data_IF_980172736181
#
_entry.id   IF_980172736181
#
_cell.length_a   1.000
_cell.length_b   1.000
_cell.length_c   1.000
_cell.angle_alpha   90.00
_cell.angle_beta   90.00
_cell.angle_gamma   90.00
#
_symmetry.space_group_name_H-M   'P 1'
#
loop_
_entity.id
_entity.type
_entity.pdbx_description
1 polymer ?
#
# COMPACT_ATOMS: atom_id res chain seq x y z
N UNK A 1 -26.30 27.17 -65.20
CA UNK A 1 -27.20 27.12 -63.97
C UNK A 1 -26.48 26.06 -62.79
N UNK A 2 -26.01 26.44 -62.18
CA UNK A 2 -24.42 25.94 -61.15
C UNK A 2 -25.34 25.73 -59.73
N UNK A 3 -25.67 24.49 -59.08
CA UNK A 3 -26.07 23.84 -57.90
C UNK A 3 -25.40 23.96 -56.72
N UNK A 4 -25.78 24.75 -55.54
CA UNK A 4 -24.47 25.09 -54.29
C UNK A 4 -24.57 23.12 -53.66
N UNK A 5 -23.10 22.67 -53.30
CA UNK A 5 -22.78 21.15 -52.67
C UNK A 5 -23.07 22.48 -51.03
N UNK A 6 -23.58 21.60 -50.78
CA UNK A 6 -24.14 21.91 -49.05
C UNK A 6 -23.04 20.99 -48.34
N UNK A 7 -21.87 21.26 -47.92
CA UNK A 7 -20.92 20.41 -46.83
C UNK A 7 -21.42 20.66 -45.67
N UNK A 8 -22.05 19.65 -44.96
CA UNK A 8 -22.54 19.33 -43.77
C UNK A 8 -21.09 19.03 -42.97
N UNK A 9 -20.47 19.95 -41.96
CA UNK A 9 -19.79 19.96 -41.16
C UNK A 9 -20.20 18.81 -39.59
N UNK A 10 -20.19 17.53 -39.79
CA UNK A 10 -21.14 17.15 -38.17
C UNK A 10 -19.55 17.36 -37.47
N UNK A 11 -19.79 18.28 -36.48
CA UNK A 11 -19.09 18.16 -35.10
C UNK A 11 -19.04 17.51 -33.86
N UNK A 12 -18.15 16.29 -34.08
CA UNK A 12 -17.98 15.64 -32.86
C UNK A 12 -17.80 16.04 -31.67
N UNK A 13 -18.57 16.04 -30.95
CA UNK A 13 -18.45 16.43 -29.45
C UNK A 13 -17.65 15.69 -28.48
N UNK A 14 -16.63 15.63 -28.43
CA UNK A 14 -15.37 14.70 -27.57
C UNK A 14 -15.87 14.86 -25.92
N UNK A 15 -17.13 14.39 -25.50
CA UNK A 15 -17.12 14.64 -24.31
C UNK A 15 -15.79 13.83 -23.47
N UNK A 16 -14.85 14.85 -22.94
CA UNK A 16 -13.71 13.80 -22.00
C UNK A 16 -14.76 13.88 -20.78
N UNK A 17 -15.38 12.53 -20.21
CA UNK A 17 -15.49 11.84 -19.34
C UNK A 17 -14.66 12.48 -17.80
N UNK A 18 -14.23 13.78 -17.24
CA UNK A 18 -13.30 13.66 -15.66
C UNK A 18 -13.82 12.99 -15.47
N UNK A 19 -13.58 12.09 -14.29
CA UNK A 19 -14.02 10.98 -13.52
C UNK A 19 -13.43 11.86 -12.38
N UNK A 20 -13.93 12.75 -11.57
CA UNK A 20 -13.05 13.47 -10.15
C UNK A 20 -13.77 12.42 -9.40
N UNK A 21 -12.33 11.70 -8.95
CA UNK A 21 -12.35 10.79 -7.85
C UNK A 21 -13.18 11.59 -6.55
N UNK A 22 -14.28 11.54 -5.96
CA UNK A 22 -14.94 11.49 -4.98
C UNK A 22 -14.08 11.47 -3.63
N UNK A 23 -13.27 11.94 -3.34
CA UNK A 23 -12.39 11.88 -2.54
C UNK A 23 -12.66 11.13 -1.37
N UNK A 24 -14.17 11.37 -0.91
CA UNK A 24 -14.65 10.54 0.30
C UNK A 24 -15.06 9.11 0.02
N UNK A 25 -14.93 8.57 -1.42
CA UNK A 25 -15.61 7.40 -1.10
C UNK A 25 -14.50 6.27 -1.26
N UNK A 26 -15.08 5.09 -0.47
CA UNK A 26 -14.60 4.23 -0.45
C UNK A 26 -14.64 3.19 -1.49
N UNK A 27 -13.10 2.99 -1.67
CA UNK A 27 -12.88 2.05 -3.78
C UNK A 27 -13.37 0.24 -3.00
N UNK A 28 -13.13 -0.01 -1.84
CA UNK A 28 -13.29 -1.53 -1.73
C UNK A 28 -14.58 -2.07 -1.72
N UNK A 29 -15.47 -2.23 -2.78
CA UNK A 29 -16.56 -2.25 -3.04
C UNK A 29 -16.43 -3.47 -3.99
N UNK A 30 -17.82 -3.89 -4.03
CA UNK A 30 -18.05 -5.80 -4.57
C UNK A 30 -18.46 -6.88 -3.34
N UNK A 31 -18.07 -7.89 -4.15
CA UNK A 31 -18.36 -9.25 -3.15
C UNK A 31 -17.78 -9.46 -2.12
N UNK A 32 -17.87 -9.51 -0.90
CA UNK A 32 -17.09 -9.59 0.50
C UNK A 32 -16.24 -11.40 -0.21
N UNK A 33 -16.91 -11.91 -0.62
CA UNK A 33 -15.97 -13.13 -1.20
C UNK A 33 -14.69 -13.66 -2.39
N UNK A 34 -14.98 -12.03 -2.97
CA UNK A 34 -13.75 -12.37 -4.65
C UNK A 34 -13.21 -11.17 -4.03
N UNK A 35 -11.86 -11.37 -4.34
CA UNK A 35 -10.39 -11.03 -4.22
C UNK A 35 -10.48 -10.25 -5.50
N UNK A 36 -10.60 -8.69 -5.42
CA UNK A 36 -10.29 -7.96 -6.64
C UNK A 36 -8.73 -7.18 -6.57
N UNK A 37 -7.93 -8.32 -7.75
CA UNK A 37 -6.74 -7.76 -7.97
C UNK A 37 -6.44 -6.19 -8.13
N UNK A 38 -5.27 -5.71 -7.42
CA UNK A 38 -4.80 -4.20 -8.06
C UNK A 38 -3.60 -4.23 -8.94
N UNK A 39 -3.06 -5.27 -8.52
CA UNK A 39 -1.80 -5.69 -9.61
C UNK A 39 -2.45 -6.37 -10.35
N UNK A 40 -2.04 -6.02 -11.80
CA UNK A 40 -2.67 -7.13 -12.96
C UNK A 40 -1.05 -7.98 -13.55
N UNK A 41 -0.10 -8.17 -12.58
CA UNK A 41 1.08 -9.20 -13.53
C UNK A 41 1.40 -8.68 -14.21
N UNK A 42 1.33 -7.59 -15.26
CA UNK A 42 2.19 -7.55 -16.51
C UNK A 42 2.82 -5.97 -16.67
N UNK A 43 2.21 -4.57 -15.51
CA UNK A 43 2.60 -3.50 -15.88
C UNK A 43 2.17 -2.90 -14.50
N UNK A 44 2.69 -1.21 -14.11
CA UNK A 44 1.87 -0.16 -13.19
C UNK A 44 0.61 0.29 -13.66
N UNK A 45 0.04 -0.19 -14.53
CA UNK A 45 -1.12 0.52 -14.69
C UNK A 45 -2.28 0.62 -13.20
N UNK A 46 -2.59 2.19 -13.37
CA UNK A 46 -3.40 2.35 -11.95
C UNK A 46 -2.40 2.14 -10.55
N UNK A 47 -1.33 2.45 -10.67
CA UNK A 47 -0.69 2.91 -9.82
C UNK A 47 0.51 4.06 -10.47
N UNK A 48 1.33 4.76 -9.02
CA UNK A 48 1.84 6.05 -9.39
C UNK A 48 2.45 6.17 -8.36
N UNK A 49 4.05 6.47 -8.90
CA UNK A 49 5.42 6.36 -7.80
C UNK A 49 5.26 8.23 -7.41
N UNK A 50 5.50 7.89 -6.31
CA UNK A 50 5.78 9.40 -5.60
C UNK A 50 7.71 9.51 -4.84
N UNK A 51 8.28 10.51 -4.78
CA UNK A 51 9.79 10.37 -4.05
C UNK A 51 10.70 9.49 -4.92
N UNK A 52 11.90 9.62 -4.54
CA UNK A 52 13.63 8.87 -4.96
C UNK A 52 12.90 7.25 -5.09
N UNK A 53 13.91 6.86 -6.15
CA UNK A 53 13.54 5.02 -6.57
C UNK A 53 12.79 5.41 -7.78
N UNK A 54 12.14 4.37 -7.59
CA UNK A 54 11.44 3.64 -8.89
C UNK A 54 10.77 1.87 -8.63
N UNK A 55 9.70 1.82 -9.59
CA UNK A 55 8.95 0.41 -9.48
C UNK A 55 9.24 -0.41 -11.06
N UNK A 56 9.81 -1.45 -11.12
CA UNK A 56 9.60 -2.10 -12.70
C UNK A 56 8.54 -3.24 -12.35
N UNK A 57 8.25 -3.58 -13.77
CA UNK A 57 8.01 -4.85 -13.60
C UNK A 57 8.47 -5.61 -14.46
N UNK A 58 9.21 -6.64 -14.23
CA UNK A 58 10.10 -7.85 -15.12
C UNK A 58 9.79 -8.80 -15.59
N UNK A 59 10.56 -9.59 -16.54
CA UNK A 59 10.36 -10.82 -17.11
C UNK A 59 9.28 -11.75 -16.29
N UNK A 60 9.71 -11.65 -15.01
CA UNK A 60 8.92 -12.49 -13.98
C UNK A 60 8.02 -12.19 -13.26
N UNK A 61 7.33 -11.07 -14.19
CA UNK A 61 5.75 -10.47 -13.21
C UNK A 61 5.45 -10.13 -12.00
N UNK A 62 6.87 -9.64 -11.49
CA UNK A 62 6.94 -9.37 -10.42
C UNK A 62 7.13 -7.66 -10.14
N UNK A 63 6.03 -6.97 -9.25
CA UNK A 63 6.94 -5.79 -9.00
C UNK A 63 8.25 -5.43 -8.46
N UNK A 64 8.93 -4.96 -8.90
CA UNK A 64 10.40 -4.99 -8.03
C UNK A 64 10.58 -3.46 -7.59
N UNK A 65 11.03 -3.09 -6.44
CA UNK A 65 10.86 -1.44 -5.68
C UNK A 65 12.67 -1.44 -5.73
N UNK A 66 12.81 -0.39 -5.81
CA UNK A 66 14.82 -0.51 -6.17
C UNK A 66 14.97 1.15 -6.16
N UNK A 67 16.10 1.65 -5.36
CA UNK A 67 16.50 2.75 -5.64
C UNK A 67 16.36 3.91 -4.99
N UNK A 68 16.51 4.45 -3.62
CA UNK A 68 16.07 5.44 -2.55
C UNK A 68 14.18 4.80 -1.95
N UNK A 69 14.15 6.03 -1.14
CA UNK A 69 12.59 6.52 -0.78
C UNK A 69 11.90 6.79 -1.55
N UNK A 70 10.39 6.52 -1.12
CA UNK A 70 9.42 6.58 -2.40
C UNK A 70 8.38 5.62 -2.17
N UNK A 71 7.14 5.93 -2.67
CA UNK A 71 6.10 5.15 -2.44
C UNK A 71 5.40 4.84 -4.07
N UNK A 72 4.79 3.82 -4.53
CA UNK A 72 3.78 3.07 -5.37
C UNK A 72 2.55 3.21 -4.72
N UNK A 73 2.28 4.25 -4.95
CA UNK A 73 0.41 4.59 -4.17
C UNK A 73 -0.91 3.72 -5.51
N UNK A 74 -1.51 2.56 -5.28
CA UNK A 74 -3.01 2.97 -5.75
C UNK A 74 -3.62 3.71 -6.11
N UNK A 75 -3.93 4.01 -7.01
CA UNK A 75 -4.85 5.09 -7.88
C UNK A 75 -6.38 5.24 -7.70
N UNK A 76 -6.78 4.12 -7.65
CA UNK A 76 -8.46 3.88 -7.62
C UNK A 76 -8.89 4.35 -6.70
N UNK A 77 -7.93 5.21 -5.55
CA UNK A 77 -9.32 6.12 -4.77
C UNK A 77 -8.38 5.34 -3.49
N UNK A 78 -9.36 5.87 -1.95
CA UNK A 78 -9.29 5.61 -0.75
C UNK A 78 -10.03 3.92 -0.50
N UNK A 79 -9.73 3.32 0.65
CA UNK A 79 -9.70 2.09 0.84
C UNK A 79 -9.80 1.46 2.30
N UNK A 80 -10.80 1.25 2.94
CA UNK A 80 -11.17 0.93 4.36
C UNK A 80 -12.19 -0.06 4.74
N UNK A 81 -12.57 -0.73 6.02
CA UNK A 81 -13.53 -1.54 6.10
C UNK A 81 -13.00 -3.00 4.61
N UNK A 82 -12.18 -3.33 4.71
CA UNK A 82 -11.18 -3.91 3.45
C UNK A 82 -10.86 -5.03 3.89
N UNK A 83 -10.47 -5.80 3.66
CA UNK A 83 -9.05 -7.01 3.50
C UNK A 83 -8.23 -6.48 2.39
N UNK A 84 -6.88 -6.33 2.54
CA UNK A 84 -5.96 -6.02 1.61
C UNK A 84 -5.17 -7.38 1.52
N UNK A 85 -4.61 -7.61 0.30
CA UNK A 85 -3.88 -9.30 0.75
C UNK A 85 -2.45 -8.94 -0.28
N UNK A 86 -1.27 -9.21 0.41
CA UNK A 86 -0.30 -8.82 -0.44
C UNK A 86 0.52 -9.87 -0.56
N UNK A 87 1.44 -10.44 -1.69
CA UNK A 87 2.28 -11.67 -1.68
C UNK A 87 3.47 -11.03 -1.95
N UNK A 88 4.66 -11.32 -0.93
CA UNK A 88 5.66 -10.47 -1.14
C UNK A 88 6.99 -11.40 -0.70
N UNK A 89 8.05 -11.13 -1.34
CA UNK A 89 9.15 -11.34 -0.61
C UNK A 89 10.65 -10.42 -0.89
N UNK A 90 11.51 -10.67 -0.07
CA UNK A 90 12.57 -9.72 -0.13
C UNK A 90 14.40 -10.26 -0.85
N UNK A 91 14.59 -9.67 -1.90
CA UNK A 91 15.72 -10.63 -2.39
C UNK A 91 16.78 -11.14 -1.38
N UNK A 92 17.12 -10.38 -0.67
CA UNK A 92 17.94 -10.29 0.59
C UNK A 92 17.29 -10.09 2.33
N UNK A 93 17.42 -11.34 3.14
CA UNK A 93 17.56 -10.97 4.48
C UNK A 93 16.97 -9.84 5.42
N UNK A 94 18.31 -8.36 4.78
CA UNK A 94 17.91 -7.67 5.49
C UNK A 94 17.32 -6.67 4.48
N UNK A 95 16.79 -6.65 3.54
CA UNK A 95 16.00 -5.69 2.61
C UNK A 95 14.49 -5.25 3.30
N UNK A 96 14.20 -3.82 3.33
CA UNK A 96 13.61 -3.29 4.09
C UNK A 96 12.15 -2.96 2.80
N UNK A 97 10.93 -2.50 3.40
CA UNK A 97 9.99 -2.22 2.47
C UNK A 97 8.75 -1.95 3.59
N UNK A 98 7.79 -1.56 3.41
CA UNK A 98 7.03 -1.44 3.80
C UNK A 98 5.35 -1.65 3.06
N UNK A 99 3.92 -1.57 3.60
CA UNK A 99 2.81 -1.65 3.04
C UNK A 99 2.19 -0.58 3.79
N UNK A 100 1.66 0.93 3.14
CA UNK A 100 1.41 1.71 3.83
C UNK A 100 0.23 2.07 3.55
N UNK A 101 -0.93 2.25 4.65
CA UNK A 101 -2.28 2.15 4.76
C UNK A 101 -2.95 3.58 5.49
N UNK A 102 -3.95 3.74 5.23
CA UNK A 102 -4.60 5.10 6.11
C UNK A 102 -4.34 6.31 5.82
N UNK A 103 -3.49 6.24 4.42
CA UNK A 103 -2.80 7.64 4.16
C UNK A 103 -4.00 8.67 4.14
N UNK A 104 -4.01 9.70 4.99
CA UNK A 104 -5.54 10.60 4.76
C UNK A 104 -5.59 11.40 3.18
N UNK A 105 -4.56 11.90 2.58
CA UNK A 105 -4.93 12.25 1.36
C UNK A 105 -3.70 12.09 0.75
N UNK A 106 -4.04 12.14 -0.90
CA UNK A 106 -3.34 11.36 -2.33
C UNK A 106 -2.10 11.99 -1.66
N UNK A 107 -0.89 10.81 -1.75
CA UNK A 107 0.36 10.96 -1.83
C UNK A 107 1.23 11.84 -2.79
N UNK A 108 1.73 12.95 -2.08
CA UNK A 108 2.58 13.67 -2.83
C UNK A 108 4.06 13.88 -2.96
N UNK A 109 4.77 13.22 -1.85
CA UNK A 109 5.39 12.65 -1.24
C UNK A 109 6.16 11.44 -0.58
N UNK A 110 7.37 11.35 -0.21
CA UNK A 110 7.76 10.08 0.87
C UNK A 110 7.34 10.00 1.79
N UNK A 111 7.31 11.16 2.44
CA UNK A 111 7.50 11.22 3.89
C UNK A 111 6.10 11.48 4.55
N UNK A 112 4.80 11.72 3.83
CA UNK A 112 3.45 12.18 4.34
C UNK A 112 2.83 10.83 4.76
N UNK A 113 3.18 9.52 3.85
CA UNK A 113 2.39 8.48 4.13
C UNK A 113 3.25 8.15 5.38
N UNK A 114 4.63 8.26 5.80
CA UNK A 114 5.64 7.71 7.19
C UNK A 114 4.89 8.49 8.11
N UNK A 115 4.46 9.42 8.29
CA UNK A 115 3.91 10.76 9.20
C UNK A 115 2.57 10.40 9.39
N UNK A 116 1.89 10.15 8.81
CA UNK A 116 0.38 10.59 8.60
C UNK A 116 -0.52 9.40 8.32
N UNK A 117 0.14 8.69 7.68
CA UNK A 117 -0.66 7.20 7.29
C UNK A 117 0.05 5.64 8.52
N UNK A 118 -0.45 4.27 8.10
CA UNK A 118 0.41 3.62 8.97
C UNK A 118 1.14 2.82 8.12
N UNK A 119 2.32 2.34 8.48
CA UNK A 119 2.97 1.41 7.92
C UNK A 119 2.87 0.37 8.24
N UNK A 120 2.83 -0.86 7.57
CA UNK A 120 2.74 -2.20 7.96
C UNK A 120 3.77 -2.98 7.47
N UNK A 121 5.49 -2.77 8.53
CA UNK A 121 6.68 -3.05 8.15
C UNK A 121 6.70 -4.20 7.38
N UNK A 122 7.92 -4.20 6.36
CA UNK A 122 8.34 -5.49 5.77
C UNK A 122 10.11 -5.26 6.61
N UNK A 123 10.61 -5.63 7.27
CA UNK A 123 12.08 -5.70 7.68
C UNK A 123 12.18 -7.44 8.49
N UNK A 124 13.12 -7.99 8.55
CA UNK A 124 13.42 -9.51 9.19
C UNK A 124 14.06 -9.24 10.25
N UNK A 125 15.15 -8.41 9.93
CA UNK A 125 16.26 -8.21 11.15
C UNK A 125 16.60 -6.21 11.29
N UNK A 126 15.28 -6.09 11.96
CA UNK A 126 15.68 -4.32 12.42
C UNK A 126 16.68 -3.89 13.28
N UNK A 127 17.49 -5.09 14.09
CA UNK A 127 18.39 -5.18 14.66
C UNK A 127 19.31 -4.81 14.17
N UNK A 128 19.58 -5.20 12.52
CA UNK A 128 20.51 -4.59 11.91
C UNK A 128 20.78 -3.16 11.55
N UNK A 129 19.82 -2.75 11.76
CA UNK A 129 19.31 -0.76 11.64
C UNK A 129 19.52 -0.19 13.45
N UNK A 130 19.95 -1.06 14.27
CA UNK A 130 19.73 -0.46 15.54
C UNK A 130 17.80 -0.54 16.55
N UNK A 131 17.22 -0.69 15.52
CA UNK A 131 15.72 -0.80 15.20
C UNK A 131 15.10 -2.09 16.59
N UNK A 132 14.13 -1.90 17.18
CA UNK A 132 14.18 -3.30 17.91
C UNK A 132 12.43 -3.52 17.10
N UNK A 133 11.82 -4.08 18.25
CA UNK A 133 11.13 -5.32 17.41
C UNK A 133 9.45 -4.36 16.94
N UNK A 134 9.59 -2.92 17.44
CA UNK A 134 8.30 -2.62 17.23
C UNK A 134 8.53 -2.16 15.24
N UNK A 135 9.71 -2.50 14.80
CA UNK A 135 9.97 -2.12 13.85
C UNK A 135 10.17 -3.83 13.09
N UNK A 136 9.15 -4.83 13.13
CA UNK A 136 10.06 -6.09 12.41
C UNK A 136 8.60 -6.10 11.38
N UNK A 137 8.50 -7.06 10.50
CA UNK A 137 7.53 -7.33 9.51
C UNK A 137 6.12 -7.71 10.40
N UNK A 138 5.29 -6.82 9.48
CA UNK A 138 4.14 -6.86 10.17
C UNK A 138 3.35 -6.76 10.95
N UNK A 139 4.59 -5.46 11.61
CA UNK A 139 4.43 -4.79 13.01
C UNK A 139 3.31 -3.46 12.01
N UNK A 140 2.67 -2.54 12.75
CA UNK A 140 2.68 -1.33 12.41
C UNK A 140 3.78 -0.24 13.04
N UNK A 141 4.45 -0.19 11.97
CA UNK A 141 6.01 0.75 12.55
C UNK A 141 5.92 1.53 13.52
N UNK A 142 6.82 1.33 14.79
CA UNK A 142 6.82 2.03 15.93
C UNK A 142 5.76 1.84 16.64
N UNK A 143 4.72 1.26 16.43
CA UNK A 143 3.37 1.24 17.49
C UNK A 143 3.01 -0.01 17.73
N UNK A 144 3.69 -0.90 17.45
CA UNK A 144 2.79 -2.35 17.80
C UNK A 144 4.36 -3.43 18.16
N UNK A 145 4.13 -4.07 18.80
CA UNK A 145 4.86 -5.58 18.76
C UNK A 145 4.41 -6.12 18.54
N UNK A 146 5.25 -7.56 17.85
CA UNK A 146 5.02 -8.72 17.37
C UNK A 146 3.56 -9.53 18.53
N UNK A 147 2.65 -9.95 18.16
CA UNK A 147 2.09 -10.99 18.80
C UNK A 147 2.68 -12.32 19.02
N UNK A 148 3.21 -12.51 17.71
CA UNK A 148 3.74 -13.73 17.30
C UNK A 148 4.69 -13.74 16.07
N UNK A 149 6.27 -14.22 15.99
CA UNK A 149 7.53 -14.63 14.97
C UNK A 149 6.71 -15.26 13.56
N UNK A 150 6.42 -14.71 12.66
CA UNK A 150 5.91 -15.66 11.84
C UNK A 150 5.91 -15.50 9.97
N UNK A 151 7.07 -14.13 10.22
CA UNK A 151 7.74 -14.30 8.50
C UNK A 151 8.56 -15.14 8.41
N UNK A 152 8.69 -15.42 7.02
CA UNK A 152 9.70 -16.52 6.34
C UNK A 152 10.99 -15.87 5.98
N UNK A 153 12.46 -16.29 6.05
CA UNK A 153 13.60 -15.40 5.30
C UNK A 153 13.42 -15.29 4.07
N UNK A 154 14.12 -14.21 3.28
CA UNK A 154 14.46 -13.83 2.13
C UNK A 154 15.03 -15.14 1.59
N UNK A 155 15.01 -15.88 0.31
CA UNK A 155 14.22 -14.91 -0.54
C UNK A 155 12.38 -15.87 -0.56
N UNK A 156 11.81 -16.53 0.59
CA UNK A 156 10.47 -16.98 0.23
C UNK A 156 9.52 -16.00 0.26
N UNK A 157 8.38 -16.83 -0.08
CA UNK A 157 7.63 -15.53 -0.38
C UNK A 157 6.55 -15.69 0.96
N UNK A 158 6.16 -14.75 1.37
CA UNK A 158 5.52 -14.36 2.45
C UNK A 158 4.10 -13.74 2.06
N UNK A 159 3.30 -14.57 2.46
CA UNK A 159 1.32 -13.52 2.54
C UNK A 159 1.12 -12.81 4.03
N UNK A 160 0.82 -11.59 3.79
CA UNK A 160 0.47 -10.35 4.65
C UNK A 160 -0.83 -9.80 4.39
N UNK A 161 -2.05 -10.65 5.09
CA UNK A 161 -3.55 -10.10 5.00
C UNK A 161 -3.87 -8.91 6.03
N UNK A 162 -4.05 -7.82 5.35
CA UNK A 162 -4.31 -6.49 6.37
C UNK A 162 -5.71 -6.45 6.73
N UNK A 163 -6.51 -6.59 7.75
CA UNK A 163 -7.78 -6.22 7.88
C UNK A 163 -8.01 -4.68 8.64
N UNK A 164 -9.11 -3.56 7.96
CA UNK A 164 -9.26 -2.56 8.02
C UNK A 164 -10.86 -2.71 8.32
N UNK A 165 -10.60 -2.39 9.85
CA UNK A 165 -11.97 -2.64 10.66
C UNK A 165 -12.97 -1.27 11.43
N UNK A 166 -13.48 -0.55 10.57
CA UNK A 166 -13.38 1.07 11.14
C UNK A 166 -11.63 1.23 11.66
N UNK A 167 -11.56 1.79 12.84
CA UNK A 167 -10.42 2.56 14.04
C UNK A 167 -9.62 0.88 14.15
N UNK A 168 -9.44 -0.13 13.59
CA UNK A 168 -9.21 -1.71 14.22
C UNK A 168 -8.12 -2.24 12.53
N UNK A 169 -6.92 -2.21 12.95
CA UNK A 169 -6.02 -2.91 12.14
C UNK A 169 -5.58 -4.16 12.43
N UNK A 170 -5.68 -4.97 11.82
CA UNK A 170 -5.29 -6.63 11.77
C UNK A 170 -4.31 -7.01 10.82
N UNK A 171 -3.15 -7.42 11.36
CA UNK A 171 -2.44 -8.24 10.33
C UNK A 171 -1.84 -9.67 10.71
N UNK A 172 -2.25 -10.47 9.87
CA UNK A 172 -2.21 -11.86 9.62
C UNK A 172 -0.50 -12.07 8.53
N UNK A 173 -0.01 -12.29 9.21
CA UNK A 173 1.72 -13.04 8.21
C UNK A 173 1.68 -14.54 8.41
N UNK A 174 1.73 -14.95 7.23
CA UNK A 174 1.74 -16.39 6.86
C UNK A 174 0.51 -16.97 7.31
N UNK A 175 -0.90 -16.52 7.49
CA UNK A 175 -1.71 -17.44 8.18
C UNK A 175 -1.56 -17.07 9.93
N UNK A 176 -0.71 -16.33 10.84
CA UNK A 176 -0.77 -15.98 12.08
C UNK A 176 -0.88 -14.30 12.25
N UNK A 177 -1.93 -14.45 13.54
CA UNK A 177 -1.66 -13.33 13.72
C UNK A 177 -0.74 -12.93 14.28
N UNK A 178 -0.10 -11.63 13.78
CA UNK A 178 1.02 -11.08 14.44
C UNK A 178 0.94 -9.55 14.94
N UNK A 179 -0.14 -8.66 14.47
CA UNK A 179 -0.75 -7.70 14.85
C UNK A 179 -2.19 -7.56 15.41
N UNK A 180 -2.47 -6.76 16.17
CA UNK A 180 -3.90 -6.47 16.51
C UNK A 180 -4.40 -4.96 17.22
N UNK A 181 -4.31 -4.03 16.40
CA UNK A 181 -3.99 -2.37 16.76
C UNK A 181 -5.69 -1.84 16.91
N UNK A 182 -5.85 -1.11 17.67
CA UNK A 182 -7.24 -0.30 17.51
C UNK A 182 -6.80 1.28 18.20
N UNK A 183 -7.40 2.23 17.03
CA UNK A 183 -6.58 3.63 17.94
C UNK A 183 -7.10 3.85 19.31
N UNK A 184 -6.26 4.51 20.04
CA UNK A 184 -6.50 4.69 20.97
C UNK A 184 -5.53 3.52 21.72
N UNK A 185 -5.19 2.29 21.69
CA UNK A 185 -4.27 1.94 22.45
C UNK A 185 -3.07 2.16 22.57
N UNK A 186 -2.48 1.68 23.86
CA UNK A 186 -1.39 2.57 24.05
C UNK A 186 -0.10 2.47 23.35
N UNK A 187 0.63 3.09 22.70
CA UNK A 187 1.95 3.35 21.38
C UNK A 187 2.89 3.70 22.85
N UNK A 188 4.41 3.15 22.22
CA UNK A 188 5.58 4.04 22.42
C UNK A 188 5.65 5.50 22.55
N UNK A 189 6.51 5.89 23.08
CA UNK A 189 6.56 7.44 23.09
C UNK A 189 7.73 7.50 21.53
N UNK A 190 7.11 8.25 20.79
CA UNK A 190 7.90 8.93 19.72
C UNK A 190 9.30 9.22 19.70
N UNK A 191 10.36 8.37 19.56
CA UNK A 191 11.82 8.83 19.60
C UNK A 191 12.60 9.60 19.22
N UNK A 192 12.00 9.65 17.55
CA UNK A 192 12.84 10.08 16.32
C UNK A 192 11.79 10.93 15.63
N UNK A 193 12.12 11.91 14.79
CA UNK A 193 11.56 13.02 13.94
C UNK A 193 10.47 11.94 12.37
N UNK A 194 11.68 11.12 12.38
CA UNK A 194 11.03 10.22 11.09
C UNK A 194 9.97 8.76 11.67
N UNK A 195 9.77 8.68 12.78
CA UNK A 195 8.70 7.87 12.72
C UNK A 195 7.31 8.37 13.12
N UNK A 196 6.55 7.92 12.87
CA UNK A 196 5.02 8.04 12.81
C UNK A 196 4.56 9.11 13.46
N UNK A 197 3.87 10.18 13.45
CA UNK A 197 2.80 10.81 13.92
C UNK A 197 2.02 10.11 14.95
N UNK A 198 1.58 10.14 16.38
CA UNK A 198 0.81 9.39 16.99
C UNK A 198 -0.26 10.20 17.07
N UNK A 199 -1.68 9.52 17.47
CA UNK A 199 -3.23 10.00 17.21
C UNK A 199 -4.25 8.98 15.78
N UNK A 200 -5.52 9.38 15.68
CA UNK A 200 -6.21 8.53 14.59
C UNK A 200 -5.53 8.36 13.38
N UNK A 201 -5.88 7.70 12.43
CA UNK A 201 -5.87 7.47 11.47
C UNK A 201 -7.33 7.62 10.61
N UNK A 202 -7.16 7.54 9.88
CA UNK A 202 -9.46 7.89 9.18
C UNK A 202 -9.39 6.46 8.58
N UNK A 203 -10.74 5.87 9.03
CA UNK A 203 -11.48 4.48 8.63
C UNK A 203 -10.86 4.16 7.25
N UNK A 204 -10.94 5.03 6.32
CA UNK A 204 -10.14 4.70 4.86
C UNK A 204 -9.32 5.63 4.26
N UNK A 205 -8.82 5.52 3.54
CA UNK A 205 -7.15 6.25 2.92
C UNK A 205 -6.59 5.63 2.25
N UNK A 206 -5.47 6.05 1.46
CA UNK A 206 -4.89 5.58 0.38
C UNK A 206 -3.93 4.60 1.03
N UNK A 207 -3.65 3.95 0.00
CA UNK A 207 -2.90 3.17 -0.22
C UNK A 207 -1.41 2.65 -0.72
N UNK A 208 -0.57 2.23 -0.72
CA UNK A 208 0.81 2.24 -1.61
C UNK A 208 1.84 1.00 -0.59
N UNK A 209 2.82 0.58 -1.55
CA UNK A 209 3.95 -0.06 -1.20
C UNK A 209 5.61 1.01 -0.99
N UNK A 210 6.06 0.59 0.14
CA UNK A 210 7.30 1.46 0.13
C UNK A 210 8.19 0.74 -1.21
N UNK A 211 8.91 2.20 -1.44
CA UNK A 211 10.68 1.38 -2.12
C UNK A 211 11.23 2.20 -0.63
N UNK A 212 11.83 1.50 0.34
CA UNK A 212 12.92 1.89 1.48
C UNK A 212 14.36 2.73 1.54
N UNK A 213 15.37 1.81 0.61
CA UNK A 213 16.61 2.57 0.22
C UNK A 213 17.39 2.39 -1.17
N UNK A 214 18.36 2.79 -1.05
CA UNK A 214 18.82 2.42 -2.51
C UNK A 214 19.62 0.81 -2.83
N UNK A 215 19.42 0.29 -1.48
CA UNK A 215 19.91 -1.22 -1.69
C UNK A 215 18.96 -1.96 -1.39
N UNK A 216 17.65 -1.57 -1.06
CA UNK A 216 16.84 -2.75 -0.39
C UNK A 216 15.72 -2.65 -2.09
N UNK A 217 15.73 -4.04 -2.29
CA UNK A 217 15.06 -4.31 -3.07
C UNK A 217 13.89 -5.73 -2.62
N UNK A 218 12.59 -5.13 -2.86
CA UNK A 218 11.12 -6.56 -2.61
C UNK A 218 10.48 -6.51 -3.78
N UNK A 219 10.27 -7.72 -3.80
CA UNK A 219 9.08 -7.96 -4.84
C UNK A 219 7.66 -8.40 -4.36
N UNK A 220 6.58 -7.78 -5.30
CA UNK A 220 5.40 -8.20 -4.66
C UNK A 220 4.72 -8.79 -6.05
N UNK A 221 4.17 -9.81 -5.13
CA UNK A 221 3.22 -10.96 -6.89
C UNK A 221 2.09 -10.57 -6.63
N UNK A 222 1.11 -10.27 -5.83
CA UNK A 222 -0.13 -10.11 -5.79
C UNK A 222 -0.35 -8.90 -4.83
N UNK A 223 -1.35 -7.92 -5.15
CA UNK A 223 -1.97 -6.83 -4.73
C UNK A 223 -3.21 -7.04 -5.00
N UNK A 224 -4.20 -7.57 -3.86
CA UNK A 224 -5.72 -7.50 -4.14
C UNK A 224 -6.41 -7.39 -3.00
N UNK A 225 -7.86 -6.69 -2.83
CA UNK A 225 -8.69 -6.44 -2.15
C UNK A 225 -9.98 -7.32 -1.88
N UNK A 226 -10.67 -7.20 -0.47
CA UNK A 226 -11.81 -7.68 -0.55
C UNK A 226 -12.46 -6.68 0.54
N UNK A 227 -14.04 -6.17 0.54
CA UNK A 227 -14.88 -5.47 1.29
C UNK A 227 -15.06 -6.87 2.37
N UNK A 228 -15.12 -6.30 3.89
CA UNK A 228 -15.15 -7.19 5.18
C UNK A 228 -17.06 -7.75 4.84
N UNK A 229 -16.86 -9.21 5.42
CA UNK A 229 -18.51 -9.57 5.22
C UNK A 229 -18.91 -8.32 6.26
N UNK A 230 -20.41 -7.66 5.81
CA UNK A 230 -21.17 -6.89 7.28
C UNK A 230 -21.73 -8.33 8.11
#
# INVERSE_FOLDING_TARGET
MSKPVLLSLLLLALTSFSFASDENHNACTGDPNQWRQLYNGKDLTGWKHVGPGGDTVEGDGFIHTHGGMGLLYWTGGKIGNCMIHVVFRMRDENDNSGVFIRIPVEPREEWMPVHYGFEVQIDNHPETSNEDEYHSTGMLYSLTKPLAKAWKPGPEWNTMDITLDGSRTIVMLNGVKVTDYKDGDPVPERKFDFEPQHGPRPDFGWFGLQNHSDNDVVFFKEVAIKPLKK
#
